data_IF_871951122621
#
_entry.id   IF_871951122621
#
_cell.length_a   1.000
_cell.length_b   1.000
_cell.length_c   1.000
_cell.angle_alpha   90.00
_cell.angle_beta   90.00
_cell.angle_gamma   90.00
#
_symmetry.space_group_name_H-M   'P 1'
#
loop_
_entity.id
_entity.type
_entity.pdbx_description
1 polymer ?
#
# COMPACT_ATOMS: atom_id res chain seq x y z
N UNK A 1 -1.70 15.93 -16.32
CA UNK A 1 -2.19 15.31 -14.96
C UNK A 1 -3.48 14.23 -15.75
N UNK A 2 -4.62 14.38 -16.01
CA UNK A 2 -5.25 13.67 -16.53
C UNK A 2 -4.98 11.75 -17.36
N UNK A 3 -4.10 11.85 -17.94
CA UNK A 3 -3.47 10.65 -18.47
C UNK A 3 -3.43 9.39 -17.03
N UNK A 4 -2.73 9.65 -16.16
CA UNK A 4 -2.37 9.13 -15.09
C UNK A 4 -3.29 8.39 -13.94
N UNK A 5 -4.36 9.58 -13.69
CA UNK A 5 -6.05 9.04 -13.07
C UNK A 5 -6.28 8.22 -14.10
N UNK A 6 -6.74 8.32 -15.42
CA UNK A 6 -7.29 7.40 -16.28
C UNK A 6 -6.79 6.34 -16.51
N UNK A 7 -5.65 5.53 -16.78
CA UNK A 7 -4.53 4.28 -16.82
C UNK A 7 -5.15 4.00 -15.31
N UNK A 8 -4.66 4.58 -14.47
CA UNK A 8 -5.13 3.81 -13.04
C UNK A 8 -6.63 3.06 -12.90
N UNK A 9 -7.49 4.48 -12.88
CA UNK A 9 -8.19 3.54 -12.68
C UNK A 9 -9.00 2.61 -14.30
N UNK A 10 -8.49 2.60 -15.28
CA UNK A 10 -8.38 1.49 -16.85
C UNK A 10 -8.13 0.17 -15.76
N UNK A 11 -6.94 0.32 -15.33
CA UNK A 11 -6.07 -1.21 -14.80
C UNK A 11 -7.11 -1.56 -13.57
N UNK A 12 -7.56 -0.65 -12.60
CA UNK A 12 -8.74 -0.91 -11.82
C UNK A 12 -9.80 -1.89 -11.85
N UNK A 13 -10.54 -0.96 -12.63
CA UNK A 13 -11.42 -1.68 -13.75
C UNK A 13 -11.15 -3.10 -13.80
N UNK A 14 -10.31 -3.45 -15.07
CA UNK A 14 -10.26 -4.38 -15.37
C UNK A 14 -9.61 -5.88 -14.45
N UNK A 15 -9.10 -4.92 -13.28
CA UNK A 15 -8.52 -6.06 -12.26
C UNK A 15 -9.81 -6.48 -11.28
N UNK A 16 -10.90 -5.81 -10.68
CA UNK A 16 -12.03 -5.51 -10.43
C UNK A 16 -12.84 -6.60 -11.37
N UNK A 17 -12.80 -6.68 -12.62
CA UNK A 17 -13.97 -7.38 -13.43
C UNK A 17 -13.07 -9.03 -13.24
N UNK A 18 -12.32 -8.88 -13.73
CA UNK A 18 -11.54 -10.28 -13.81
C UNK A 18 -11.75 -11.01 -12.08
N UNK A 19 -11.35 -10.41 -11.13
CA UNK A 19 -11.68 -10.97 -9.81
C UNK A 19 -13.07 -11.20 -9.42
N UNK A 20 -14.32 -10.05 -10.05
CA UNK A 20 -15.51 -10.44 -10.11
C UNK A 20 -16.10 -11.54 -10.26
N UNK A 21 -15.41 -12.12 -12.01
CA UNK A 21 -15.41 -12.85 -13.03
C UNK A 21 -15.05 -14.29 -11.88
N UNK A 22 -13.78 -14.62 -11.92
CA UNK A 22 -13.10 -15.66 -10.83
C UNK A 22 -13.94 -16.03 -9.57
N UNK A 23 -14.45 -15.20 -8.40
CA UNK A 23 -15.82 -15.16 -7.49
C UNK A 23 -17.37 -15.89 -8.24
N UNK A 24 -17.61 -15.40 -9.11
CA UNK A 24 -18.96 -15.46 -9.92
C UNK A 24 -18.44 -16.89 -10.45
N UNK A 25 -17.70 -17.42 -11.43
CA UNK A 25 -17.17 -18.55 -11.51
C UNK A 25 -16.91 -19.70 -10.24
N UNK A 26 -16.20 -19.27 -9.39
CA UNK A 26 -16.40 -20.30 -7.87
C UNK A 26 -17.37 -20.62 -7.34
N UNK A 27 -18.71 -19.82 -7.28
CA UNK A 27 -19.82 -19.78 -6.71
C UNK A 27 -20.56 -20.83 -7.49
N UNK A 28 -20.58 -20.58 -8.74
CA UNK A 28 -20.99 -21.64 -9.95
C UNK A 28 -20.60 -22.98 -9.50
N UNK A 29 -19.24 -23.32 -9.69
CA UNK A 29 -18.50 -24.33 -9.12
C UNK A 29 -19.40 -24.96 -7.50
N UNK A 30 -19.37 -24.22 -6.60
CA UNK A 30 -19.36 -24.75 -5.24
C UNK A 30 -20.69 -24.60 -4.65
N UNK A 31 -21.56 -23.95 -5.85
CA UNK A 31 -23.35 -23.96 -5.12
C UNK A 31 -23.87 -22.94 -4.22
N UNK A 32 -22.94 -22.51 -3.36
CA UNK A 32 -23.39 -21.89 -1.88
C UNK A 32 -22.25 -20.72 -1.69
N UNK A 33 -23.29 -19.67 -0.80
CA UNK A 33 -21.92 -18.88 -0.51
C UNK A 33 -21.25 -18.94 1.03
N UNK A 34 -21.88 -20.46 1.65
CA UNK A 34 -21.45 -20.65 3.19
C UNK A 34 -20.08 -21.43 3.05
N UNK A 35 -19.63 -21.76 1.49
CA UNK A 35 -18.72 -22.81 0.93
C UNK A 35 -17.82 -22.35 0.34
N UNK A 36 -17.70 -20.80 0.48
CA UNK A 36 -16.06 -19.94 -0.06
C UNK A 36 -15.43 -20.12 1.16
N UNK A 37 -14.20 -20.10 0.44
CA UNK A 37 -12.84 -20.92 0.79
C UNK A 37 -12.22 -20.06 1.31
N UNK A 38 -11.66 -19.69 2.33
CA UNK A 38 -10.71 -18.44 3.16
C UNK A 38 -10.07 -17.96 2.12
N UNK A 39 -9.18 -18.24 1.04
CA UNK A 39 -8.92 -17.80 -0.19
C UNK A 39 -9.86 -16.73 -1.03
N UNK A 40 -11.10 -16.80 -0.90
CA UNK A 40 -11.98 -15.96 -1.68
C UNK A 40 -12.24 -15.07 -0.55
N UNK A 41 -11.82 -15.18 0.58
CA UNK A 41 -12.10 -14.33 1.59
C UNK A 41 -10.83 -13.23 1.93
N UNK A 42 -9.72 -14.11 1.52
CA UNK A 42 -8.18 -12.90 1.21
C UNK A 42 -8.57 -12.21 0.30
N UNK A 43 -8.92 -12.42 -0.75
CA UNK A 43 -9.31 -11.99 -2.35
C UNK A 43 -10.01 -10.86 -1.45
N UNK A 44 -11.04 -11.09 -1.01
CA UNK A 44 -11.76 -9.59 -1.22
C UNK A 44 -11.25 -8.93 -0.14
N UNK A 45 -10.37 -9.14 1.13
CA UNK A 45 -9.75 -8.30 1.70
C UNK A 45 -8.63 -7.58 0.96
N UNK A 46 -7.97 -8.11 0.06
CA UNK A 46 -6.73 -7.57 -0.75
C UNK A 46 -6.88 -6.63 -1.43
N UNK A 47 -8.59 -6.76 -2.45
CA UNK A 47 -9.20 -6.24 -2.92
C UNK A 47 -9.29 -4.69 -2.41
N UNK A 48 -10.01 -5.22 -0.93
CA UNK A 48 -10.12 -3.78 0.11
C UNK A 48 -9.34 -2.65 -0.13
N UNK A 49 -8.06 -3.30 0.20
CA UNK A 49 -6.49 -2.31 0.55
C UNK A 49 -6.52 -2.32 -0.87
N UNK A 50 -6.93 -2.56 -2.00
CA UNK A 50 -5.97 -2.14 -3.21
C UNK A 50 -6.82 -0.67 -3.49
N UNK A 51 -8.52 -1.05 -3.19
CA UNK A 51 -9.14 -0.37 -3.95
C UNK A 51 -8.52 1.22 -2.61
N UNK A 52 -8.29 1.04 -1.42
CA UNK A 52 -7.85 1.96 -0.39
C UNK A 52 -6.89 2.73 -0.69
N UNK A 53 -6.02 2.22 -1.50
CA UNK A 53 -4.30 2.25 -2.18
C UNK A 53 -4.37 3.25 -2.83
N UNK A 54 -6.04 2.82 -4.18
CA UNK A 54 -5.78 3.56 -5.65
C UNK A 54 -6.73 5.39 -5.12
N UNK A 55 -7.65 4.83 -4.21
CA UNK A 55 -8.15 6.30 -3.53
C UNK A 55 -7.65 7.36 -2.61
N UNK A 56 -6.68 6.57 -2.03
CA UNK A 56 -5.29 7.44 -1.00
C UNK A 56 -4.56 7.90 -2.38
N UNK A 57 -3.98 7.21 -3.21
CA UNK A 57 -3.06 7.45 -4.15
C UNK A 57 -3.81 8.79 -5.39
N UNK A 58 -5.14 8.82 -5.69
CA UNK A 58 -6.10 9.77 -6.55
C UNK A 58 -6.09 11.13 -5.83
N UNK A 59 -6.40 10.76 -4.10
CA UNK A 59 -6.03 12.25 -3.39
C UNK A 59 -4.37 12.65 -3.51
N UNK A 60 -3.28 12.09 -3.40
CA UNK A 60 -1.81 12.27 -3.46
C UNK A 60 -1.47 12.90 -5.20
N UNK A 61 -2.24 12.47 -5.69
CA UNK A 61 -1.77 13.17 -7.35
C UNK A 61 -2.09 14.56 -6.95
N UNK A 62 -3.09 15.07 -6.61
CA UNK A 62 -3.39 16.59 -5.77
C UNK A 62 -3.24 17.12 -4.51
N UNK A 63 -2.25 16.34 -3.89
CA UNK A 63 -2.18 16.91 -2.46
C UNK A 63 -0.21 17.19 -2.49
N UNK A 64 0.38 18.46 -2.39
CA UNK A 64 1.81 18.09 -2.03
C UNK A 64 2.27 17.23 -0.74
N UNK A 65 3.47 16.92 -0.84
CA UNK A 65 4.16 16.22 -0.24
C UNK A 65 5.23 16.82 0.85
N UNK A 66 6.06 16.48 1.34
CA UNK A 66 7.31 16.74 2.53
C UNK A 66 8.41 16.78 1.17
N UNK A 67 8.17 15.88 0.10
CA UNK A 67 9.33 15.61 -0.82
C UNK A 67 9.23 16.99 -1.81
N UNK A 68 10.47 18.12 -1.38
CA UNK A 68 10.61 19.23 -2.37
C UNK A 68 11.31 19.11 -2.80
N UNK A 69 11.69 19.67 -4.12
CA UNK A 69 12.89 19.80 -5.15
C UNK A 69 13.82 20.81 -4.63
N UNK A 70 15.13 19.83 -4.27
CA UNK A 70 16.04 21.05 -3.56
C UNK A 70 16.36 22.12 -4.72
N UNK A 71 15.56 22.46 -6.19
CA UNK A 71 16.00 23.16 -7.49
C UNK A 71 15.01 24.55 -6.87
N UNK A 72 13.74 24.17 -5.96
CA UNK A 72 12.26 24.75 -6.38
C UNK A 72 12.74 25.59 -4.62
N UNK A 73 12.93 26.98 -5.12
CA UNK A 73 13.07 28.09 -3.97
C UNK A 73 11.25 27.98 -3.41
N UNK A 74 10.58 27.68 -2.82
CA UNK A 74 9.29 27.81 -2.13
C UNK A 74 9.30 28.35 -0.84
N UNK A 75 8.68 29.55 -1.05
CA UNK A 75 8.61 30.27 0.37
C UNK A 75 6.92 29.11 0.99
N UNK A 76 7.36 28.45 2.14
CA UNK A 76 6.62 27.66 2.65
C UNK A 76 5.97 28.99 3.46
N UNK A 77 4.37 28.73 3.39
CA UNK A 77 3.11 29.49 4.14
C UNK A 77 3.00 28.63 5.48
N UNK A 78 2.20 29.09 6.43
CA UNK A 78 2.35 28.18 7.87
C UNK A 78 1.25 27.11 7.07
N UNK A 79 -0.19 27.40 6.12
CA UNK A 79 -0.81 26.87 5.45
C UNK A 79 -0.26 25.43 4.96
N UNK A 80 0.90 25.96 4.16
CA UNK A 80 1.33 24.90 3.05
C UNK A 80 2.24 23.70 3.69
N UNK A 81 2.67 24.33 4.88
CA UNK A 81 2.90 23.20 5.85
C UNK A 81 1.85 22.34 6.45
N UNK A 82 0.73 22.92 6.81
CA UNK A 82 -0.07 22.09 6.92
C UNK A 82 -0.66 20.80 6.28
N UNK A 83 -0.92 21.68 5.11
CA UNK A 83 -1.23 20.55 3.92
C UNK A 83 -0.21 19.64 3.39
N UNK A 84 1.14 20.09 3.18
CA UNK A 84 2.26 19.01 2.95
C UNK A 84 2.46 18.43 3.89
N UNK A 85 1.70 18.50 5.48
CA UNK A 85 2.28 17.53 6.33
C UNK A 85 0.79 16.10 6.42
N UNK A 86 -0.14 16.91 6.00
CA UNK A 86 -1.36 16.33 5.92
C UNK A 86 -0.82 15.09 4.78
N UNK A 87 0.02 15.69 3.17
CA UNK A 87 0.09 14.94 2.26
C UNK A 87 0.77 13.44 2.48
N UNK A 88 1.95 13.68 3.14
CA UNK A 88 3.07 12.90 4.00
C UNK A 88 2.51 11.98 5.22
N UNK A 89 1.40 12.32 5.52
CA UNK A 89 0.74 11.09 6.48
C UNK A 89 0.37 10.32 5.65
N UNK A 90 -0.32 10.75 4.51
CA UNK A 90 -1.11 10.15 3.11
C UNK A 90 -0.12 8.86 3.06
N UNK A 91 1.16 9.36 2.18
CA UNK A 91 2.02 8.68 1.31
C UNK A 91 2.69 7.25 2.61
N UNK A 92 2.55 7.86 3.67
CA UNK A 92 3.09 6.67 4.65
C UNK A 92 1.98 5.43 4.75
N UNK A 93 0.16 5.91 5.13
CA UNK A 93 -0.90 5.08 4.65
C UNK A 93 -0.47 4.60 2.92
N UNK A 94 -0.31 4.90 2.37
CA UNK A 94 -0.30 4.40 0.68
C UNK A 94 0.53 3.54 0.82
N UNK A 95 1.91 3.56 1.45
CA UNK A 95 2.99 2.38 1.44
C UNK A 95 2.42 1.25 2.47
N UNK A 96 1.68 1.22 3.19
CA UNK A 96 1.17 0.34 4.26
C UNK A 96 0.00 0.01 3.21
N UNK A 97 -0.20 0.19 2.74
CA UNK A 97 -1.62 -0.42 1.72
C UNK A 97 -1.58 -1.08 0.47
N UNK A 98 -0.18 -0.83 0.02
CA UNK A 98 0.34 -1.22 -1.34
C UNK A 98 1.13 -2.50 -0.48
N UNK A 99 1.87 -1.86 0.94
CA UNK A 99 2.66 -3.79 1.66
C UNK A 99 0.87 -4.49 1.61
N UNK A 100 0.11 -4.40 2.24
CA UNK A 100 -0.99 -5.15 2.49
C UNK A 100 -1.63 -5.80 1.41
N UNK A 101 -1.61 -5.11 -0.01
CA UNK A 101 -1.81 -5.75 -1.25
C UNK A 101 -1.09 -6.83 -1.39
N UNK A 102 0.23 -6.29 -1.99
CA UNK A 102 1.16 -7.29 -2.74
C UNK A 102 1.42 -8.55 -1.66
N UNK A 103 1.23 -8.10 -0.57
CA UNK A 103 1.43 -9.35 1.06
C UNK A 103 0.14 -10.42 0.27
N UNK A 104 -1.15 -9.93 0.20
CA UNK A 104 -2.17 -10.29 0.55
C UNK A 104 -2.73 -11.27 -1.09
N UNK A 105 -2.20 -10.25 -2.04
CA UNK A 105 -1.96 -11.39 -3.60
C UNK A 105 -1.08 -12.85 -3.61
N UNK A 106 0.49 -12.56 -2.35
CA UNK A 106 1.23 -13.65 -2.30
C UNK A 106 0.17 -14.89 -2.00
N UNK A 107 -0.36 -14.06 -0.53
CA UNK A 107 -1.17 -15.17 0.27
C UNK A 107 -2.46 -16.10 -0.32
N UNK A 108 -3.17 -15.26 -1.87
CA UNK A 108 -4.18 -16.03 -2.39
C UNK A 108 -3.22 -17.05 -3.94
N UNK A 109 -2.23 -16.73 -3.63
CA UNK A 109 -1.51 -17.08 -4.86
C UNK A 109 -1.19 -18.70 -3.96
N UNK A 110 -0.44 -18.42 -2.92
CA UNK A 110 -0.34 -19.56 -2.15
C UNK A 110 -1.56 -21.00 -1.90
N UNK A 111 -2.09 -20.28 -1.45
CA UNK A 111 -3.51 -20.79 -1.11
C UNK A 111 -4.14 -21.44 -2.47
N UNK A 112 -4.03 -20.91 -3.66
CA UNK A 112 -4.30 -21.85 -4.55
C UNK A 112 -3.47 -22.66 -5.06
N UNK A 113 -2.37 -22.55 -4.95
CA UNK A 113 -0.83 -23.41 -5.53
C UNK A 113 -1.53 -24.60 -4.28
N UNK A 114 -1.46 -24.55 -2.98
CA UNK A 114 -1.66 -25.57 -2.48
C UNK A 114 -2.79 -26.32 -2.42
N UNK A 115 -3.81 -25.97 -2.79
CA UNK A 115 -5.23 -26.73 -3.01
C UNK A 115 -5.13 -27.22 -4.59
N UNK A 116 -4.20 -26.86 -5.34
CA UNK A 116 -4.14 -27.74 -6.82
C UNK A 116 -2.96 -29.02 -6.67
N UNK A 117 -1.65 -28.42 -5.72
CA UNK A 117 -1.11 -29.44 -5.52
C UNK A 117 -0.72 -30.81 -4.66
N UNK A 118 -2.14 -30.60 -4.04
CA UNK A 118 -2.61 -31.31 -2.97
C UNK A 118 -1.90 -32.39 -3.05
N UNK A 119 -2.29 -33.61 -4.22
CA UNK A 119 -2.08 -34.80 -4.39
C UNK A 119 -0.24 -34.77 -5.06
N UNK A 120 0.29 -33.55 -4.48
CA UNK A 120 1.87 -34.35 -5.51
C UNK A 120 2.44 -34.03 -4.55
N UNK A 121 3.52 -34.63 -4.66
CA UNK A 121 5.05 -34.53 -3.76
C UNK A 121 5.39 -32.66 -3.99
N UNK A 122 4.97 -32.23 -4.94
CA UNK A 122 4.92 -30.72 -4.65
C UNK A 122 4.14 -29.69 -3.80
N UNK A 123 3.46 -29.83 -3.16
CA UNK A 123 2.98 -29.67 -1.89
C UNK A 123 3.44 -29.00 -1.18
N UNK A 124 4.75 -30.07 -0.54
CA UNK A 124 5.59 -29.88 0.10
C UNK A 124 6.43 -28.61 -0.08
N UNK A 125 7.14 -28.10 -0.80
CA UNK A 125 7.69 -27.29 -1.12
C UNK A 125 6.57 -25.96 -1.37
N UNK A 126 5.06 -25.85 -1.83
CA UNK A 126 4.13 -25.15 -1.45
C UNK A 126 4.26 -24.74 -0.45
N UNK A 127 4.18 -25.34 0.76
CA UNK A 127 4.23 -25.26 2.43
C UNK A 127 5.50 -24.33 2.68
N UNK A 128 6.63 -24.82 2.02
CA UNK A 128 7.64 -24.33 2.66
C UNK A 128 7.86 -22.61 2.24
N UNK A 129 7.43 -22.66 0.78
CA UNK A 129 7.43 -21.42 0.12
C UNK A 129 6.10 -20.62 1.08
N UNK A 130 5.11 -20.98 1.29
CA UNK A 130 3.86 -20.32 2.09
C UNK A 130 4.52 -20.09 3.51
N UNK A 131 5.28 -21.07 4.40
CA UNK A 131 6.09 -20.43 5.78
C UNK A 131 7.20 -19.13 5.12
N UNK A 132 7.81 -18.97 4.25
CA UNK A 132 8.81 -18.15 4.00
C UNK A 132 8.29 -16.78 3.83
N UNK A 133 6.91 -16.83 3.01
CA UNK A 133 6.03 -15.63 3.35
C UNK A 133 5.70 -15.07 3.85
N UNK A 134 4.85 -15.98 4.98
CA UNK A 134 4.57 -15.53 6.27
C UNK A 134 6.02 -15.16 7.18
N UNK A 135 7.26 -15.73 7.44
CA UNK A 135 8.00 -15.23 8.30
C UNK A 135 8.84 -13.74 6.81
N UNK A 136 8.55 -13.73 6.07
CA UNK A 136 9.10 -12.32 5.45
C UNK A 136 8.10 -10.86 5.55
N UNK A 137 6.68 -11.60 5.64
CA UNK A 137 5.31 -10.54 5.80
C UNK A 137 5.45 -9.99 7.37
N UNK A 138 6.25 -10.96 8.10
CA UNK A 138 6.34 -10.72 9.81
C UNK A 138 7.48 -9.95 9.79
N UNK A 139 8.73 -9.87 9.33
CA UNK A 139 10.04 -9.68 9.26
C UNK A 139 9.55 -7.74 8.64
N UNK A 140 9.27 -8.21 7.85
CA UNK A 140 8.89 -6.86 6.68
C UNK A 140 7.32 -5.52 7.59
N UNK A 141 7.09 -6.56 8.34
CA UNK A 141 5.73 -5.36 9.42
C UNK A 141 7.21 -4.93 10.55
N UNK A 142 7.91 -5.73 11.14
CA UNK A 142 8.74 -5.01 12.09
C UNK A 142 9.75 -4.07 11.75
N UNK A 143 10.11 -4.56 10.58
CA UNK A 143 11.55 -3.12 9.99
C UNK A 143 10.62 -2.14 9.80
N UNK A 144 9.28 -2.24 9.34
CA UNK A 144 8.54 -0.96 9.15
C UNK A 144 7.93 -0.41 10.33
N UNK A 145 7.52 -1.17 11.35
CA UNK A 145 7.10 -0.02 12.27
C UNK A 145 8.36 -0.14 13.43
N UNK A 146 9.44 -0.72 13.37
CA UNK A 146 11.07 -1.08 14.40
C UNK A 146 11.93 -0.02 14.08
N UNK A 147 11.96 -0.16 12.59
CA UNK A 147 13.69 0.11 12.16
C UNK A 147 13.33 1.26 11.16
N UNK A 148 12.64 1.78 10.48
CA UNK A 148 12.53 2.64 9.06
C UNK A 148 11.56 3.82 9.97
N UNK A 149 10.51 3.28 10.31
CA UNK A 149 9.71 4.25 10.74
C UNK A 149 9.78 5.00 12.11
N UNK A 150 11.07 5.03 12.41
CA UNK A 150 11.02 5.65 14.36
C UNK A 150 12.09 6.54 14.15
N UNK A 151 12.08 7.97 14.55
CA UNK A 151 10.24 8.27 15.08
C UNK A 151 9.59 8.79 13.44
N UNK A 152 8.06 8.32 14.24
CA UNK A 152 7.41 8.42 13.39
C UNK A 152 7.64 9.97 12.48
N UNK A 153 7.23 10.74 13.32
CA UNK A 153 7.30 12.14 13.18
C UNK A 153 7.76 13.07 12.44
N UNK A 154 9.46 12.75 12.18
CA UNK A 154 10.02 12.88 11.01
C UNK A 154 9.80 12.53 9.32
N UNK A 155 8.74 11.55 9.29
CA UNK A 155 8.59 11.41 8.08
C UNK A 155 7.44 12.51 7.58
N UNK A 156 6.89 12.91 8.40
CA UNK A 156 6.18 14.28 8.05
C UNK A 156 6.01 15.81 8.46
N UNK A 157 7.58 15.89 8.76
CA UNK A 157 7.94 16.59 9.19
C UNK A 157 7.71 18.00 8.35
N UNK A 158 7.48 18.90 8.29
CA UNK A 158 8.12 20.21 7.08
C UNK A 158 8.53 21.27 7.72
N UNK A 159 9.45 22.06 7.16
CA UNK A 159 10.60 21.51 6.28
C UNK A 159 11.03 20.02 6.96
N UNK A 160 11.66 19.19 6.31
CA UNK A 160 12.69 18.18 7.05
C UNK A 160 13.71 18.81 7.60
N UNK A 161 14.65 17.61 8.33
CA UNK A 161 15.76 18.28 9.44
C UNK A 161 16.85 18.29 8.41
N UNK A 162 16.89 17.34 7.14
CA UNK A 162 18.00 17.70 6.34
C UNK A 162 17.89 18.83 4.90
N UNK A 163 16.90 19.75 5.67
CA UNK A 163 16.76 20.98 4.67
C UNK A 163 17.13 21.60 4.85
N UNK A 164 18.98 22.17 4.34
CA UNK A 164 19.42 23.36 5.06
C UNK A 164 18.56 24.38 4.39
N UNK A 165 17.64 25.07 4.62
CA UNK A 165 17.48 26.43 4.66
C UNK A 165 18.14 27.06 5.68
N UNK A 166 18.70 28.63 5.31
CA UNK A 166 19.54 29.26 5.75
C UNK A 166 18.08 29.70 6.91
N UNK A 167 18.23 29.17 8.44
CA UNK A 167 17.38 29.70 9.24
C UNK A 167 18.08 31.04 9.53
N UNK A 168 17.05 31.86 9.09
CA UNK A 168 17.20 33.43 9.30
C UNK A 168 16.79 33.55 10.79
N UNK A 169 17.95 33.04 11.84
CA UNK A 169 17.97 33.39 13.62
C UNK A 169 17.50 34.68 14.23
N UNK A 170 17.40 35.64 12.79
CA UNK A 170 17.19 37.12 13.52
C UNK A 170 16.39 37.60 14.14
N UNK A 171 15.04 36.60 14.47
CA UNK A 171 13.93 36.79 14.75
C UNK A 171 13.52 36.48 15.81
N UNK A 172 13.96 35.81 16.65
CA UNK A 172 14.03 35.65 18.23
C UNK A 172 15.11 36.30 19.33
N UNK A 173 15.39 37.85 18.80
CA UNK A 173 15.84 38.80 19.39
C UNK A 173 15.34 40.17 19.85
N UNK A 174 14.03 40.22 19.35
CA UNK A 174 13.21 41.47 19.70
C UNK A 174 11.97 41.38 20.37
#
# INVERSE_FOLDING_TARGET
MPSLDAEMWAWYALTLIVVVARMASRRMLLGSFKRMLADDYLMAVTMITYTALLAIVSVLTRTPTNLINPDDHIVLTPEDIKLREYGSKLVLVTEHMQMLTLWGVKGCLLFMYGRLTMSLKQNFSVKLVAGYVVVGFVVMQILWFAAWCRPFNHYWQVPPDDCEQPVDKTRDLD
#
